data_IF_527505763503
#
_entry.id   IF_527505763503
#
_cell.length_a   1.000
_cell.length_b   1.000
_cell.length_c   1.000
_cell.angle_alpha   90.00
_cell.angle_beta   90.00
_cell.angle_gamma   90.00
#
_symmetry.space_group_name_H-M   'P 1'
#
loop_
_entity.id
_entity.type
_entity.pdbx_description
1 polymer ?
#
# COMPACT_ATOMS: atom_id res chain seq x y z
N UNK A 1 14.42 -6.63 -9.95
CA UNK A 1 13.61 -7.57 -8.98
C UNK A 1 13.98 -8.70 -9.70
N UNK A 2 14.84 -10.21 -9.09
CA UNK A 2 15.33 -11.02 -9.69
C UNK A 2 14.76 -11.93 -9.87
N UNK A 3 13.05 -12.44 -10.66
CA UNK A 3 12.43 -13.46 -10.59
C UNK A 3 11.77 -12.91 -11.83
N UNK A 4 11.66 -14.22 -12.76
CA UNK A 4 11.26 -14.48 -14.19
C UNK A 4 9.55 -13.90 -14.03
N UNK A 5 9.46 -13.65 -15.61
CA UNK A 5 8.03 -13.42 -15.47
C UNK A 5 6.83 -14.54 -15.15
N UNK A 6 5.46 -14.33 -14.59
CA UNK A 6 4.56 -15.88 -14.74
C UNK A 6 5.40 -17.06 -13.50
N UNK A 7 6.17 -16.56 -12.41
CA UNK A 7 6.70 -17.20 -11.38
C UNK A 7 5.93 -17.74 -9.93
N UNK A 8 5.26 -17.03 -9.90
CA UNK A 8 4.08 -17.33 -8.87
C UNK A 8 2.28 -17.17 -9.28
N UNK A 9 1.75 -18.40 -8.77
CA UNK A 9 0.55 -18.44 -8.54
C UNK A 9 -0.46 -17.23 -8.04
N UNK A 10 -0.10 -17.40 -6.66
CA UNK A 10 0.13 -15.97 -5.76
C UNK A 10 1.34 -14.88 -5.33
N UNK A 11 0.60 -13.67 -4.95
CA UNK A 11 1.56 -13.16 -4.48
C UNK A 11 0.93 -12.30 -3.44
N UNK A 12 1.46 -12.17 -2.43
CA UNK A 12 0.86 -11.66 -0.73
C UNK A 12 1.66 -10.12 -0.48
N UNK A 13 1.08 -9.31 -0.44
CA UNK A 13 1.74 -7.81 0.45
C UNK A 13 1.13 -7.50 1.48
N UNK A 14 1.69 -8.00 2.45
CA UNK A 14 1.16 -7.13 3.86
C UNK A 14 1.95 -6.02 4.20
N UNK A 15 1.16 -5.10 4.50
CA UNK A 15 1.56 -3.72 5.45
C UNK A 15 2.93 -3.10 4.59
N UNK A 16 3.07 -3.34 3.37
CA UNK A 16 4.54 -2.73 2.94
C UNK A 16 4.12 -1.69 1.59
N UNK A 17 2.77 -2.01 1.18
CA UNK A 17 3.04 -1.23 -0.42
C UNK A 17 2.65 0.30 -0.46
N UNK A 18 2.71 0.71 0.78
CA UNK A 18 2.36 2.01 1.82
C UNK A 18 3.52 2.74 1.63
N UNK A 19 4.88 2.03 1.58
CA UNK A 19 6.08 2.18 1.42
C UNK A 19 7.10 1.92 0.68
N UNK A 20 6.38 1.98 -0.21
CA UNK A 20 6.64 1.72 -2.40
C UNK A 20 7.12 3.59 -2.22
N UNK A 21 8.21 3.89 -2.99
CA UNK A 21 8.31 5.33 -3.48
C UNK A 21 7.64 5.07 -4.39
N UNK A 22 7.41 4.21 -5.40
CA UNK A 22 6.42 4.19 -6.56
C UNK A 22 5.32 2.43 -6.97
N UNK A 23 4.17 2.78 -6.06
CA UNK A 23 3.82 2.48 -5.60
C UNK A 23 2.71 1.36 -7.02
N UNK A 24 2.75 2.22 -8.06
CA UNK A 24 2.22 1.93 -9.11
C UNK A 24 3.05 0.48 -10.34
N UNK A 25 4.29 1.59 -9.82
CA UNK A 25 5.61 0.49 -10.32
C UNK A 25 5.41 -0.85 -9.51
N UNK A 26 5.67 -0.95 -8.50
CA UNK A 26 5.66 -2.12 -7.88
C UNK A 26 4.85 -3.21 -8.08
N UNK A 27 3.20 -2.30 -8.37
CA UNK A 27 2.16 -3.15 -8.52
C UNK A 27 2.02 -3.63 -10.03
N UNK A 28 3.53 -2.93 -11.14
CA UNK A 28 3.57 -3.70 -12.19
C UNK A 28 4.27 -4.93 -12.42
N UNK A 29 4.95 -4.90 -11.32
CA UNK A 29 6.21 -5.63 -11.20
C UNK A 29 5.56 -6.95 -10.48
N UNK A 30 4.86 -6.73 -9.90
CA UNK A 30 4.01 -7.65 -8.89
C UNK A 30 3.23 -8.68 -9.88
N UNK A 31 2.62 -7.91 -10.76
CA UNK A 31 1.96 -8.01 -12.29
C UNK A 31 2.86 -9.54 -13.36
N UNK A 32 3.88 -8.50 -13.44
CA UNK A 32 4.67 -9.40 -14.63
C UNK A 32 5.08 -10.53 -14.04
N UNK A 33 5.51 -10.93 -12.46
CA UNK A 33 5.88 -12.52 -11.67
C UNK A 33 4.87 -12.73 -11.53
N UNK A 34 3.43 -13.02 -11.90
CA UNK A 34 2.53 -13.53 -11.55
C UNK A 34 1.68 -14.13 -12.60
N UNK A 35 2.13 -15.48 -12.71
CA UNK A 35 1.33 -16.57 -13.70
C UNK A 35 -0.09 -16.18 -14.18
N UNK A 36 -0.40 -16.22 -15.72
CA UNK A 36 -1.63 -15.79 -15.96
C UNK A 36 -3.23 -16.88 -15.28
N UNK A 37 -3.88 -15.90 -14.88
CA UNK A 37 -5.15 -16.55 -14.18
C UNK A 37 -4.46 -16.22 -12.23
N UNK A 38 -3.35 -15.52 -11.79
CA UNK A 38 -2.65 -15.67 -10.49
C UNK A 38 -2.92 -14.39 -10.02
N UNK A 39 -3.03 -14.38 -8.55
CA UNK A 39 -3.80 -13.45 -7.63
C UNK A 39 -3.21 -12.98 -7.32
N UNK A 40 -2.98 -11.40 -7.06
CA UNK A 40 -2.47 -10.82 -6.44
C UNK A 40 -2.91 -10.46 -4.78
N UNK A 41 -3.04 -10.49 -3.53
CA UNK A 41 -3.52 -10.06 -2.46
C UNK A 41 -2.61 -8.57 -1.64
N UNK A 42 -3.59 -7.87 -1.18
CA UNK A 42 -2.57 -6.94 -0.39
C UNK A 42 -3.58 -6.55 0.37
N UNK A 43 -2.91 -6.23 1.73
CA UNK A 43 -3.10 -5.74 2.78
C UNK A 43 -2.56 -4.41 3.54
N UNK A 44 -3.10 -3.11 3.13
CA UNK A 44 -2.05 -1.68 3.83
C UNK A 44 -3.17 -1.56 4.74
N UNK A 45 -2.84 -0.01 5.06
CA UNK A 45 -3.30 0.79 6.09
C UNK A 45 -4.93 1.77 5.57
N UNK A 46 -5.86 1.19 5.61
CA UNK A 46 -6.88 2.36 5.49
C UNK A 46 -6.76 3.97 5.87
N UNK A 47 -7.59 4.61 5.81
CA UNK A 47 -7.73 6.05 6.29
C UNK A 47 -7.04 6.22 8.18
N UNK A 48 -6.42 7.23 7.84
CA UNK A 48 -5.80 7.82 9.38
C UNK A 48 -6.73 8.24 10.29
N UNK A 49 -7.85 8.50 9.93
CA UNK A 49 -9.20 8.60 10.76
C UNK A 49 -9.97 7.64 11.69
N UNK A 50 -10.16 6.52 10.92
CA UNK A 50 -10.68 5.09 11.22
C UNK A 50 -9.90 4.59 12.10
N UNK A 51 -8.69 4.85 12.20
CA UNK A 51 -7.50 4.01 13.57
C UNK A 51 -7.37 5.06 14.25
N UNK A 52 -8.06 4.79 15.45
CA UNK A 52 -7.69 5.05 17.08
C UNK A 52 -6.47 5.54 17.17
N UNK A 53 -5.34 4.29 16.80
CA UNK A 53 -4.18 3.90 17.19
C UNK A 53 -3.15 5.11 16.92
N UNK A 54 -2.77 5.19 15.57
CA UNK A 54 -2.10 6.67 15.04
C UNK A 54 -2.63 7.42 15.26
N UNK A 55 -3.63 8.15 15.63
CA UNK A 55 -4.49 9.20 15.62
C UNK A 55 -4.32 9.63 17.49
N UNK A 56 -3.94 8.67 18.16
CA UNK A 56 -3.35 8.50 19.60
C UNK A 56 -2.25 8.77 19.48
N UNK A 57 -0.99 8.63 18.82
CA UNK A 57 0.36 8.78 18.80
C UNK A 57 0.29 9.93 18.32
N UNK A 58 -0.33 10.10 17.48
CA UNK A 58 0.16 12.34 16.93
C UNK A 58 -0.38 12.78 18.58
N UNK A 59 -1.93 12.72 18.49
CA UNK A 59 -1.79 13.93 19.94
C UNK A 59 -1.08 13.65 21.31
N UNK A 60 -0.17 12.76 21.66
CA UNK A 60 0.73 12.19 22.36
C UNK A 60 1.68 12.85 22.29
N UNK A 61 2.39 12.72 20.60
CA UNK A 61 3.75 12.73 20.14
C UNK A 61 3.88 14.52 19.58
N UNK A 62 2.74 15.22 18.87
CA UNK A 62 3.20 16.23 18.49
C UNK A 62 3.43 17.96 19.56
N UNK A 63 2.76 17.84 20.40
CA UNK A 63 3.11 18.44 21.43
C UNK A 63 4.38 18.68 21.93
N UNK A 64 5.57 17.44 21.92
CA UNK A 64 6.82 17.28 22.34
C UNK A 64 8.19 17.36 21.20
N UNK A 65 7.45 16.72 19.83
CA UNK A 65 8.45 16.30 19.00
C UNK A 65 7.58 17.42 17.55
N UNK A 66 6.55 18.15 17.34
CA UNK A 66 6.35 18.85 16.68
C UNK A 66 5.13 18.23 15.70
N UNK A 67 5.21 19.47 14.80
CA UNK A 67 4.16 18.68 14.23
C UNK A 67 4.47 17.61 12.55
N UNK A 68 5.73 17.64 12.62
CA UNK A 68 6.05 16.61 11.36
C UNK A 68 6.22 15.18 11.50
N UNK A 69 5.90 14.53 13.07
CA UNK A 69 5.45 13.55 13.79
C UNK A 69 3.95 12.96 12.79
N UNK A 70 2.80 14.18 12.84
CA UNK A 70 1.86 13.85 12.08
C UNK A 70 1.91 13.53 10.38
N UNK A 71 2.56 14.72 9.68
CA UNK A 71 2.93 14.24 8.72
C UNK A 71 3.47 12.65 8.10
N UNK A 72 4.65 12.74 9.30
CA UNK A 72 5.37 11.13 9.32
C UNK A 72 4.69 10.06 9.29
N UNK A 73 3.42 9.75 10.48
CA UNK A 73 2.28 8.75 10.22
C UNK A 73 1.64 8.79 9.42
N UNK A 74 0.56 10.04 9.14
CA UNK A 74 -0.26 10.12 8.18
C UNK A 74 0.33 9.20 6.56
N UNK A 75 1.97 9.44 6.36
CA UNK A 75 1.83 8.90 4.79
C UNK A 75 1.86 7.83 4.90
N UNK A 76 2.05 6.67 6.22
CA UNK A 76 1.85 5.10 6.23
C UNK A 76 0.05 5.08 5.82
N UNK A 77 -0.38 6.02 6.29
CA UNK A 77 -1.86 5.93 5.23
C UNK A 77 -2.04 6.07 3.90
N UNK A 78 -0.98 6.96 3.17
CA UNK A 78 -1.23 6.76 1.94
C UNK A 78 -2.30 6.59 1.03
N UNK A 79 -2.37 5.30 1.00
CA UNK A 79 -3.29 4.19 0.20
C UNK A 79 -4.81 3.93 1.03
N UNK A 80 -4.81 4.79 2.33
CA UNK A 80 -5.97 4.63 2.60
C UNK A 80 -7.53 4.95 2.05
N UNK A 81 -7.28 5.36 0.79
CA UNK A 81 -8.35 5.81 0.12
C UNK A 81 -8.80 4.62 -0.63
N UNK A 82 -9.53 4.00 -0.68
CA UNK A 82 -10.40 2.48 -1.27
C UNK A 82 -10.47 2.66 -2.96
N UNK A 83 -11.19 3.85 -2.92
CA UNK A 83 -10.95 4.48 -4.78
C UNK A 83 -9.55 4.92 -4.98
N UNK A 84 -8.89 5.53 -4.90
CA UNK A 84 -7.52 5.19 -5.46
C UNK A 84 -6.44 4.35 -5.09
N UNK A 85 -6.71 2.98 -4.25
CA UNK A 85 -6.12 1.94 -4.50
C UNK A 85 -6.99 1.50 -5.48
N UNK A 86 -7.90 0.99 -5.45
CA UNK A 86 -8.68 0.98 -6.56
C UNK A 86 -7.69 1.03 -8.26
N UNK A 87 -7.72 2.36 -8.02
CA UNK A 87 -7.63 3.17 -9.45
C UNK A 87 -5.41 2.76 -10.06
N UNK A 88 -4.86 2.38 -8.44
CA UNK A 88 -3.49 1.57 -8.45
C UNK A 88 -3.59 0.66 -9.01
N UNK A 89 -4.41 -0.19 -8.86
CA UNK A 89 -4.56 -1.41 -9.61
C UNK A 89 -5.01 -1.64 -11.08
N UNK A 90 -5.93 -0.74 -11.05
CA UNK A 90 -6.46 -1.14 -12.39
C UNK A 90 -4.93 -0.13 -13.39
N UNK A 91 -4.44 0.74 -13.71
CA UNK A 91 -3.41 1.67 -13.60
C UNK A 91 -2.15 0.36 -13.88
N UNK A 92 -2.47 -1.01 -13.16
CA UNK A 92 -1.62 -1.62 -13.01
C UNK A 92 -1.55 -3.28 -14.08
N UNK A 93 -3.22 -2.94 -14.58
CA UNK A 93 -4.01 -3.84 -15.49
C UNK A 93 -3.84 -5.46 -14.85
N UNK A 94 -4.49 -4.71 -13.44
CA UNK A 94 -5.73 -5.87 -12.96
C UNK A 94 -6.85 -6.03 -13.52
N UNK A 95 -7.95 -6.68 -13.54
CA UNK A 95 -8.45 -6.71 -14.47
C UNK A 95 -10.40 -6.95 -13.26
N UNK A 96 -9.72 -7.43 -11.96
CA UNK A 96 -11.09 -8.02 -11.20
C UNK A 96 -10.21 -7.14 -9.57
N UNK A 97 -10.94 -5.89 -9.24
CA UNK A 97 -10.53 -5.28 -8.30
C UNK A 97 -11.80 -5.00 -7.35
#
# INVERSE_FOLDING_TARGET
>A
MPFDDSSFDVVLVLQALQFCPEPAVALREMRRVLAPGGSLVVCAWGPLEDNPYPVAQINIMEPHVGAAVRTSLAAAHSLGNAEELRNLFNCANFSHV
#
